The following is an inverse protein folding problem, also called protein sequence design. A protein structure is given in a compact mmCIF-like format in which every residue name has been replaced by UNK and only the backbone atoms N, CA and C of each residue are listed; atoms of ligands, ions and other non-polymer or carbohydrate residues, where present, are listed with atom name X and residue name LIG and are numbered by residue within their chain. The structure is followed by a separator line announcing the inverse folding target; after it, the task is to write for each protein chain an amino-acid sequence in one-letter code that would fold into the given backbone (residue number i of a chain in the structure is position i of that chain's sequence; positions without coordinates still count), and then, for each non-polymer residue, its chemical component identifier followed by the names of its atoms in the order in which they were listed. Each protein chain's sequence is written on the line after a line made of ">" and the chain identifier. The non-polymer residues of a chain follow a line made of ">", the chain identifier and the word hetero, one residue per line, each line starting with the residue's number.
data_IF_966096954920
#
_entry.id   IF_966096954920
#
_cell.length_a   1.000
_cell.length_b   1.000
_cell.length_c   1.000
_cell.angle_alpha   90.00
_cell.angle_beta   90.00
_cell.angle_gamma   90.00
#
_symmetry.space_group_name_H-M   'P 1'
#
loop_
_entity.id
_entity.type
_entity.pdbx_description
1 polymer ?
#
# COMPACT_ATOMS: atom_id res chain seq x y z
N UNK A 1 -7.03 -7.35 -15.80
CA UNK A 1 -7.57 -5.77 -15.06
C UNK A 1 -7.47 -6.03 -13.42
N UNK A 2 -6.45 -5.56 -12.88
CA UNK A 2 -5.69 -5.97 -11.61
C UNK A 2 -5.94 -4.93 -10.86
N UNK A 3 -5.95 -3.46 -11.10
CA UNK A 3 -5.71 -2.37 -10.15
C UNK A 3 -7.11 -2.01 -9.75
N UNK A 4 -8.84 -2.23 -10.28
CA UNK A 4 -9.82 -2.15 -9.83
C UNK A 4 -10.22 -1.89 -8.49
N UNK A 5 -9.73 -2.88 -7.52
CA UNK A 5 -9.66 -2.59 -6.36
C UNK A 5 -9.10 -1.53 -5.73
N UNK A 6 -7.72 -1.61 -5.91
CA UNK A 6 -6.71 -0.85 -5.54
C UNK A 6 -7.42 0.96 -5.63
N UNK A 7 -7.78 0.94 -7.12
CA UNK A 7 -8.23 2.68 -7.35
C UNK A 7 -9.21 3.10 -6.48
N UNK A 8 -10.37 1.68 -6.13
CA UNK A 8 -11.24 2.34 -5.35
C UNK A 8 -10.70 2.53 -3.94
N UNK A 9 -9.79 1.44 -3.29
CA UNK A 9 -9.42 2.19 -1.95
C UNK A 9 -8.55 3.43 -1.87
N UNK A 10 -7.73 3.78 -2.53
CA UNK A 10 -7.27 5.17 -3.10
C UNK A 10 -8.12 5.99 -2.73
N UNK A 11 -9.07 5.90 -3.28
CA UNK A 11 -10.45 7.11 -3.44
C UNK A 11 -11.05 7.00 -2.29
N UNK A 12 -11.49 5.72 -1.59
CA UNK A 12 -12.16 5.60 -0.85
C UNK A 12 -10.93 6.37 0.79
N UNK A 13 -9.95 6.27 0.85
CA UNK A 13 -9.00 6.57 2.02
C UNK A 13 -8.96 8.61 1.59
N UNK A 14 -8.02 8.93 0.38
CA UNK A 14 -8.27 10.17 0.21
C UNK A 14 -9.92 11.02 0.66
N UNK A 15 -10.76 10.23 0.22
CA UNK A 15 -12.16 11.07 0.52
C UNK A 15 -12.30 10.82 2.14
N UNK A 16 -11.43 10.02 2.72
CA UNK A 16 -12.27 9.68 4.11
C UNK A 16 -12.46 11.16 4.95
N UNK A 17 -13.35 10.78 5.83
CA UNK A 17 -14.02 11.96 6.83
C UNK A 17 -12.70 12.03 7.48
N UNK A 18 -12.55 13.10 8.18
CA UNK A 18 -11.95 13.49 9.77
C UNK A 18 -11.11 12.20 10.43
N UNK A 19 -12.32 11.48 10.76
CA UNK A 19 -11.86 10.80 11.98
C UNK A 19 -11.27 9.35 11.01
N UNK A 20 -11.00 9.07 9.68
CA UNK A 20 -10.71 7.80 9.38
C UNK A 20 -9.54 8.82 8.54
N UNK A 21 -8.96 10.02 8.70
CA UNK A 21 -7.54 10.57 8.61
C UNK A 21 -6.65 10.35 9.71
N UNK A 22 -7.48 10.64 10.99
CA UNK A 22 -6.59 10.22 12.20
C UNK A 22 -5.52 8.71 12.23
N UNK A 23 -6.43 7.67 11.60
CA UNK A 23 -6.03 6.74 11.52
C UNK A 23 -4.80 6.58 10.56
N UNK A 24 -5.04 7.25 9.45
CA UNK A 24 -4.06 6.70 8.13
C UNK A 24 -2.79 8.04 8.25
N UNK A 25 -2.89 8.83 9.38
CA UNK A 25 -1.51 9.56 9.89
C UNK A 25 -1.24 8.95 11.06
N UNK A 26 -1.66 8.38 11.70
CA UNK A 26 -1.32 7.19 12.92
C UNK A 26 -0.31 6.03 12.07
N UNK A 27 -0.71 5.46 10.96
CA UNK A 27 -0.10 4.43 10.09
C UNK A 27 1.12 5.67 9.33
N UNK A 28 0.80 6.36 8.92
CA UNK A 28 2.07 6.91 8.11
C UNK A 28 3.26 7.42 9.21
N UNK A 29 2.45 7.78 10.62
CA UNK A 29 3.75 8.22 11.15
C UNK A 29 3.92 6.82 11.93
N UNK A 30 4.11 5.69 12.43
CA UNK A 30 4.89 4.22 12.17
C UNK A 30 5.96 4.43 11.17
N UNK A 31 5.22 4.25 9.79
CA UNK A 31 6.28 4.27 8.86
C UNK A 31 7.37 5.08 9.08
N UNK A 32 7.03 6.51 9.24
CA UNK A 32 8.57 7.07 9.29
C UNK A 32 9.27 7.18 10.88
N UNK A 33 8.62 6.49 11.78
CA UNK A 33 9.31 6.19 12.87
C UNK A 33 9.99 4.47 12.78
N UNK A 34 9.69 3.76 12.08
CA UNK A 34 10.19 2.80 11.08
C UNK A 34 11.51 3.08 10.35
N UNK A 35 11.20 4.00 9.28
CA UNK A 35 12.52 3.75 8.64
C UNK A 35 13.40 4.91 9.42
N UNK A 36 13.35 5.64 10.18
CA UNK A 36 14.10 6.40 11.04
C UNK A 36 14.72 5.56 12.27
N UNK A 37 14.55 4.51 12.37
CA UNK A 37 14.86 3.37 13.42
C UNK A 37 16.17 2.71 12.00
N UNK A 38 15.86 1.89 11.16
CA UNK A 38 16.53 1.47 10.21
C UNK A 38 17.64 2.40 9.62
N UNK A 39 17.13 3.28 9.02
CA UNK A 39 18.10 4.39 8.63
C UNK A 39 18.81 5.59 8.67
N UNK A 40 18.14 5.92 10.06
CA UNK A 40 18.89 7.18 11.09
C UNK A 40 17.80 8.47 10.20
N UNK A 41 17.69 9.47 11.32
CA UNK A 41 16.60 10.51 10.76
C UNK A 41 16.83 11.13 9.62
N UNK A 42 17.91 11.63 8.82
CA UNK A 42 18.29 12.70 7.44
C UNK A 42 17.81 11.60 6.54
N UNK A 43 17.11 12.35 6.01
CA UNK A 43 16.65 11.84 4.43
C UNK A 43 17.42 11.68 3.48
N UNK A 44 18.83 12.71 3.89
CA UNK A 44 19.20 12.79 2.73
C UNK A 44 19.93 11.63 2.43
N UNK A 45 20.44 10.62 3.32
CA UNK A 45 20.90 9.47 3.14
C UNK A 45 20.45 8.50 3.42
N UNK A 46 19.17 8.81 4.51
CA UNK A 46 18.14 7.47 4.38
C UNK A 46 17.08 7.67 3.27
N UNK A 47 17.12 6.80 2.25
CA UNK A 47 15.69 6.31 0.99
C UNK A 47 14.70 6.10 1.55
N UNK A 48 14.14 5.16 2.75
CA UNK A 48 13.27 4.61 2.92
C UNK A 48 12.27 5.77 3.81
N UNK A 49 13.36 6.42 4.38
CA UNK A 49 12.55 7.68 5.16
C UNK A 49 12.14 9.09 4.05
N UNK A 50 12.87 9.43 3.20
CA UNK A 50 12.53 10.03 2.22
C UNK A 50 11.47 9.65 1.40
N UNK A 51 11.14 8.17 0.99
CA UNK A 51 9.70 8.07 0.84
C UNK A 51 9.04 7.35 1.48
N UNK A 52 8.89 7.96 2.89
CA UNK A 52 7.99 7.95 3.73
C UNK A 52 7.63 9.30 3.64
N UNK A 53 8.35 10.26 3.66
CA UNK A 53 7.97 11.39 4.07
C UNK A 53 7.28 11.53 2.39
N UNK A 54 7.40 11.26 1.58
CA UNK A 54 6.69 11.88 -0.25
C UNK A 54 5.43 11.22 0.04
N UNK A 55 5.52 10.30 0.68
CA UNK A 55 4.27 9.36 1.01
C UNK A 55 3.35 9.73 2.05
N UNK A 56 3.38 10.45 3.01
CA UNK A 56 2.77 10.97 4.10
C UNK A 56 2.59 12.85 3.61
N UNK A 57 3.41 13.39 2.88
CA UNK A 57 2.96 14.18 1.89
C UNK A 57 1.39 13.95 0.76
N UNK A 58 1.57 12.97 0.21
CA UNK A 58 0.93 12.28 -1.13
C UNK A 58 -0.31 12.50 0.16
N UNK A 59 -0.50 12.02 1.20
CA UNK A 59 -1.70 11.89 1.73
C UNK A 59 -2.43 13.42 2.71
N UNK A 60 -1.56 14.32 2.07
CA UNK A 60 -1.97 16.08 2.97
C UNK A 60 -1.38 15.98 4.29
N UNK A 61 -0.47 14.77 4.99
CA UNK A 61 -0.55 14.98 6.53
C UNK A 61 0.77 16.37 6.64
N UNK A 62 0.42 17.31 7.58
CA UNK A 62 0.75 18.51 7.75
C UNK A 62 2.44 18.46 8.21
N UNK A 63 3.37 18.96 7.63
CA UNK A 63 4.65 19.04 7.93
C UNK A 63 5.27 18.62 9.10
N UNK A 64 4.69 19.54 10.13
CA UNK A 64 5.23 19.74 11.41
C UNK A 64 4.57 18.15 12.09
N UNK A 65 3.91 17.59 11.81
CA UNK A 65 3.53 16.38 12.36
C UNK A 65 4.30 15.20 11.48
N UNK A 66 5.16 15.72 10.37
CA UNK A 66 6.37 14.27 9.80
C UNK A 66 7.34 14.59 10.47
N UNK A 67 7.50 16.26 10.94
CA UNK A 67 8.71 16.24 11.77
C UNK A 67 8.83 15.94 13.27
N UNK A 68 7.47 16.23 13.74
CA UNK A 68 7.02 15.22 14.76
C UNK A 68 7.52 13.73 14.84
N UNK A 69 6.79 12.90 14.13
CA UNK A 69 7.33 11.53 13.97
C UNK A 69 8.72 11.05 13.97
N UNK A 70 9.53 11.83 13.32
CA UNK A 70 10.68 11.75 12.80
C UNK A 70 11.88 12.24 13.89
N UNK A 71 11.37 13.21 15.15
CA UNK A 71 11.91 13.83 15.99
C UNK A 71 11.65 12.93 17.62
N UNK A 72 10.52 12.27 17.33
CA UNK A 72 10.00 11.20 18.26
C UNK A 72 10.88 9.89 18.14
N UNK A 73 10.91 9.40 17.27
CA UNK A 73 12.13 7.78 16.53
C UNK A 73 13.87 8.36 16.69
N UNK A 74 13.89 9.78 16.44
CA UNK A 74 15.18 10.04 16.93
C UNK A 74 15.34 10.05 18.42
N UNK A 75 14.74 10.38 19.62
CA UNK A 75 14.89 10.40 20.54
C UNK A 75 15.53 9.26 21.62
N UNK A 76 16.16 9.49 21.86
CA UNK A 76 16.60 8.19 23.54
C UNK A 76 15.86 7.98 24.47
N UNK A 77 15.30 6.69 24.54
CA UNK A 77 14.04 6.44 25.28
C UNK A 77 12.85 6.14 24.84
N UNK A 78 12.86 5.81 23.74
CA UNK A 78 11.76 5.41 22.97
C UNK A 78 11.29 3.73 22.90
N UNK A 79 10.95 3.48 23.88
CA UNK A 79 10.28 1.80 24.22
C UNK A 79 9.06 1.51 23.08
N UNK A 80 9.06 2.44 22.30
CA UNK A 80 7.71 1.92 21.01
C UNK A 80 8.93 0.97 20.07
N UNK A 81 8.81 -0.08 20.27
CA UNK A 81 9.27 -1.35 19.34
C UNK A 81 8.54 -1.57 18.64
N UNK A 82 8.16 -0.80 17.70
CA UNK A 82 7.94 -1.41 16.00
C UNK A 82 8.60 -2.22 15.77
N UNK A 83 7.69 -3.27 15.41
CA UNK A 83 8.81 -4.27 14.00
C UNK A 83 7.71 -4.63 13.08
N UNK A 84 8.11 -4.83 11.41
CA UNK A 84 7.61 -5.14 10.20
C UNK A 84 7.16 -6.65 10.75
N UNK A 85 6.16 -7.05 10.57
CA UNK A 85 5.69 -9.01 10.37
C UNK A 85 4.64 -8.65 9.29
N UNK A 86 4.87 -9.76 8.66
CA UNK A 86 4.10 -10.36 7.59
C UNK A 86 3.41 -11.32 7.69
N UNK A 87 1.95 -11.35 7.91
CA UNK A 87 0.78 -12.43 7.97
C UNK A 87 0.19 -12.88 6.20
N UNK A 88 0.19 -13.92 6.52
CA UNK A 88 0.16 -14.62 4.69
C UNK A 88 -1.32 -15.69 5.05
N UNK A 89 -2.35 -15.56 4.66
CA UNK A 89 -3.58 -16.53 4.60
C UNK A 89 -3.95 -16.48 2.96
N UNK A 90 -5.40 -17.01 2.95
CA UNK A 90 -6.10 -17.26 2.01
C UNK A 90 -7.73 -16.79 2.16
N UNK A 91 -8.30 -15.91 1.70
CA UNK A 91 -9.45 -15.41 1.98
C UNK A 91 -10.71 -16.40 1.28
N UNK A 92 -11.76 -15.88 1.19
CA UNK A 92 -12.66 -16.82 0.24
C UNK A 92 -12.06 -17.13 -0.88
N UNK A 93 -12.70 -18.82 -1.04
CA UNK A 93 -12.48 -19.08 -2.45
C UNK A 93 -10.76 -19.23 -3.24
N UNK A 94 -9.94 -19.20 -1.90
CA UNK A 94 -8.60 -19.38 -2.62
C UNK A 94 -7.87 -18.02 -2.88
N UNK A 95 -8.28 -16.77 -2.61
CA UNK A 95 -7.59 -15.64 -2.89
C UNK A 95 -6.63 -15.66 -1.75
N UNK A 96 -5.44 -15.28 -2.30
CA UNK A 96 -4.12 -15.60 -1.51
C UNK A 96 -4.27 -13.62 -1.49
N UNK A 97 -3.83 -14.10 0.08
CA UNK A 97 -3.74 -12.53 0.98
C UNK A 97 -2.65 -11.98 1.71
N UNK A 98 -1.75 -10.96 1.52
CA UNK A 98 -0.64 -10.94 2.56
C UNK A 98 -1.07 -9.62 3.26
N UNK A 99 -0.77 -9.65 4.83
CA UNK A 99 -1.10 -8.42 5.25
C UNK A 99 0.52 -7.62 5.59
N UNK A 100 0.58 -6.75 5.56
CA UNK A 100 2.16 -5.94 6.14
C UNK A 100 1.77 -5.09 7.38
N UNK A 101 2.25 -5.92 8.59
CA UNK A 101 1.71 -4.89 9.94
C UNK A 101 3.31 -4.40 10.32
N UNK A 102 3.26 -3.04 11.29
CA UNK A 102 3.98 -2.60 12.32
C UNK A 102 3.36 -3.27 13.31
N UNK A 103 3.78 -3.62 14.11
CA UNK A 103 3.42 -3.63 15.55
C UNK A 103 4.30 -4.12 16.69
N UNK A 104 4.02 -3.88 18.01
CA UNK A 104 4.82 -3.58 19.16
C UNK A 104 4.57 -5.33 19.73
N UNK A 105 3.43 -5.62 19.08
CA UNK A 105 3.32 -6.76 20.25
C UNK A 105 2.63 -8.21 19.18
N UNK A 106 3.68 -8.53 18.56
CA UNK A 106 3.40 -9.66 17.18
C UNK A 106 1.93 -10.86 17.90
N UNK A 107 1.72 -10.93 19.02
CA UNK A 107 0.82 -11.69 19.81
C UNK A 107 -0.47 -11.96 19.33
N UNK A 108 -0.59 -10.61 19.93
CA UNK A 108 -1.67 -9.97 19.87
C UNK A 108 -2.25 -9.77 18.07
N UNK A 109 -1.44 -9.04 17.86
CA UNK A 109 -1.72 -8.46 15.79
C UNK A 109 -2.18 -10.02 15.11
N UNK A 110 -1.08 -11.09 15.57
CA UNK A 110 -1.21 -12.47 15.03
C UNK A 110 -2.79 -12.99 15.46
N UNK A 111 -3.54 -12.81 16.56
CA UNK A 111 -4.35 -13.17 17.34
C UNK A 111 -5.72 -12.48 16.65
N UNK A 112 -5.48 -11.31 16.58
CA UNK A 112 -6.38 -10.01 15.62
C UNK A 112 -6.82 -10.26 14.27
N UNK A 113 -5.57 -10.65 13.45
CA UNK A 113 -5.57 -10.94 12.20
C UNK A 113 -5.99 -12.03 11.87
N UNK A 114 -5.82 -12.87 12.52
CA UNK A 114 -6.35 -14.70 12.24
C UNK A 114 -8.11 -14.29 12.41
N UNK A 115 -8.32 -14.06 13.36
CA UNK A 115 -9.90 -13.88 13.75
C UNK A 115 -10.81 -13.22 12.63
N UNK A 116 -9.60 -12.11 12.15
CA UNK A 116 -10.51 -11.42 11.12
C UNK A 116 -10.40 -12.58 9.43
N UNK A 117 -9.94 -13.03 9.37
CA UNK A 117 -9.55 -14.35 8.48
C UNK A 117 -10.24 -15.43 8.53
N UNK A 118 -10.64 -16.05 10.13
CA UNK A 118 -11.67 -16.70 10.32
C UNK A 118 -12.97 -16.38 10.21
N UNK A 119 -13.43 -15.20 10.67
CA UNK A 119 -14.70 -14.37 10.86
C UNK A 119 -15.23 -13.86 9.18
N UNK A 120 -14.73 -13.76 7.91
CA UNK A 120 -14.77 -13.57 6.50
C UNK A 120 -14.84 -14.38 5.80
N UNK A 121 -14.39 -15.74 6.19
CA UNK A 121 -14.78 -17.22 5.46
C UNK A 121 -13.00 -17.73 4.45
N UNK A 122 -12.11 -17.02 5.56
CA UNK A 122 -10.69 -17.12 5.11
C UNK A 122 -9.87 -18.16 6.50
N UNK A 123 -8.70 -18.26 5.89
CA UNK A 123 -7.57 -18.52 6.56
C UNK A 123 -6.32 -18.14 7.15
N UNK A 124 -5.42 -17.66 8.17
CA UNK A 124 -4.80 -17.38 8.41
C UNK A 124 -3.29 -18.40 8.21
N UNK A 125 -2.29 -18.09 7.12
CA UNK A 125 -1.58 -20.06 6.85
C UNK A 125 -0.44 -19.59 7.72
N UNK A 126 0.51 -20.22 7.12
CA UNK A 126 2.19 -20.01 8.03
C UNK A 126 2.53 -18.96 6.68
N UNK A 127 4.13 -18.50 7.25
CA UNK A 127 4.96 -17.67 6.48
C UNK A 127 5.36 -18.53 5.16
N UNK A 128 5.35 -18.01 4.15
CA UNK A 128 5.48 -18.30 2.77
C UNK A 128 4.51 -19.07 1.97
N UNK A 129 3.31 -19.04 2.90
CA UNK A 129 2.02 -19.85 1.75
C UNK A 129 1.50 -19.61 0.75
N UNK A 130 1.59 -17.56 0.81
CA UNK A 130 1.45 -17.21 -0.62
C UNK A 130 1.94 -16.29 -1.03
N UNK A 131 3.48 -15.49 -0.18
CA UNK A 131 4.48 -15.44 -0.70
C UNK A 131 5.10 -15.11 -2.19
N UNK A 132 5.22 -16.48 -2.58
CA UNK A 132 5.28 -17.17 -3.95
C UNK A 132 4.80 -16.29 -5.46
N UNK A 133 3.18 -15.93 -4.71
CA UNK A 133 2.30 -15.58 -5.98
C UNK A 133 2.46 -13.71 -6.27
N UNK A 134 3.78 -12.83 -5.23
CA UNK A 134 3.24 -11.88 -5.28
C UNK A 134 4.88 -11.67 -5.38
N UNK A 135 4.76 -10.56 -6.80
CA UNK A 135 6.63 -9.74 -7.03
C UNK A 135 6.25 -8.73 -5.91
N UNK A 136 7.89 -7.99 -5.52
CA UNK A 136 8.09 -6.59 -5.34
C UNK A 136 7.99 -5.75 -6.37
N UNK A 137 7.17 -5.04 -6.44
CA UNK A 137 7.45 -3.95 -7.53
C UNK A 137 7.21 -2.16 -7.44
N UNK A 138 7.68 -1.51 -7.55
CA UNK A 138 7.54 -0.31 -7.66
C UNK A 138 6.57 0.08 -8.57
N UNK A 139 5.45 0.64 -7.76
CA UNK A 139 3.91 1.11 -8.13
C UNK A 139 3.60 2.61 -8.35
N UNK A 140 3.47 3.48 -9.33
CA UNK A 140 2.74 4.36 -9.27
C UNK A 140 0.96 4.72 -9.87
N UNK A 141 0.25 5.51 -9.05
CA UNK A 141 -0.95 5.53 -9.51
C UNK A 141 -1.30 6.73 -10.15
N UNK A 142 -1.84 7.51 -11.05
CA UNK A 142 -2.00 8.46 -11.47
C UNK A 142 -3.45 8.18 -11.32
N UNK A 143 -4.16 9.51 -11.20
CA UNK A 143 -5.87 10.16 -11.41
C UNK A 143 -6.07 10.18 -13.12
N UNK A 144 -6.78 9.75 -13.75
CA UNK A 144 -7.02 10.27 -15.41
C UNK A 144 -8.07 11.27 -15.23
N UNK A 145 -8.23 12.32 -15.65
CA UNK A 145 -9.20 12.81 -16.23
C UNK A 145 -9.53 12.98 -17.74
N UNK A 146 -10.29 14.35 -17.80
CA UNK A 146 -10.16 14.61 -19.69
C UNK A 146 -9.69 14.99 -20.45
N UNK A 147 -8.49 15.66 -19.88
CA UNK A 147 -7.26 16.27 -20.43
C UNK A 147 -6.11 15.57 -20.00
N UNK A 148 -6.14 13.75 -20.03
CA UNK A 148 -5.29 13.00 -19.19
C UNK A 148 -5.25 12.51 -21.38
N UNK A 149 -3.75 12.37 -21.15
CA UNK A 149 -2.93 11.96 -22.72
C UNK A 149 -2.45 10.60 -22.39
N UNK A 150 -3.61 9.96 -22.62
CA UNK A 150 -2.84 8.19 -22.16
C UNK A 150 -1.64 7.79 -22.89
N UNK A 151 -1.82 8.34 -24.33
CA UNK A 151 -0.11 7.67 -25.07
C UNK A 151 1.04 8.04 -24.09
N UNK A 152 0.61 9.60 -24.58
CA UNK A 152 1.81 10.20 -23.70
C UNK A 152 2.28 9.70 -22.05
N UNK A 153 1.22 9.33 -21.44
CA UNK A 153 1.92 9.03 -20.15
C UNK A 153 2.65 7.72 -20.27
N UNK A 154 2.03 6.69 -21.17
CA UNK A 154 2.56 5.66 -21.78
C UNK A 154 3.80 5.49 -22.11
N UNK A 155 4.37 6.62 -23.23
CA UNK A 155 5.64 6.85 -23.97
C UNK A 155 6.33 7.53 -22.74
N UNK A 156 6.06 8.12 -21.68
CA UNK A 156 6.74 9.49 -21.02
C UNK A 156 7.51 8.47 -20.19
N UNK A 157 6.60 7.43 -19.21
CA UNK A 157 6.71 6.33 -18.16
C UNK A 157 7.81 4.82 -18.58
N UNK A 158 7.28 4.49 -20.14
CA UNK A 158 8.27 3.40 -20.75
C UNK A 158 9.42 4.28 -20.95
N UNK A 159 10.33 5.27 -21.40
CA UNK A 159 11.47 5.68 -21.39
C UNK A 159 11.61 6.22 -20.38
N UNK A 160 11.03 6.21 -19.35
CA UNK A 160 11.74 6.68 -17.73
C UNK A 160 11.77 4.80 -17.22
N UNK A 161 11.64 4.33 -17.71
CA UNK A 161 11.87 2.78 -17.05
C UNK A 161 10.73 2.14 -16.69
N UNK A 162 9.45 2.75 -17.02
CA UNK A 162 8.66 1.80 -16.51
C UNK A 162 8.77 0.11 -17.35
N UNK A 163 7.97 -0.59 -16.64
CA UNK A 163 7.57 -1.97 -17.35
C UNK A 163 5.74 -2.13 -18.00
N UNK A 164 4.98 -1.53 -17.33
CA UNK A 164 4.06 -1.91 -17.56
C UNK A 164 2.92 -0.36 -17.23
N UNK A 165 2.09 -0.31 -17.83
CA UNK A 165 0.89 1.12 -17.97
C UNK A 165 -0.22 0.89 -18.18
N UNK A 166 -1.09 0.18 -17.07
CA UNK A 166 -2.82 -0.25 -17.25
C UNK A 166 -3.82 1.19 -16.69
N UNK A 167 -4.80 1.24 -17.59
CA UNK A 167 -5.79 1.49 -17.54
C UNK A 167 -6.54 1.26 -16.67
N UNK A 168 -6.87 2.05 -15.50
CA UNK A 168 -7.78 1.57 -14.51
C UNK A 168 -9.30 2.06 -14.19
N UNK A 169 -10.35 1.35 -14.83
CA UNK A 169 -11.76 1.82 -14.82
C UNK A 169 -11.64 3.30 -15.61
N UNK A 170 -10.97 3.23 -16.46
CA UNK A 170 -10.91 4.76 -17.07
C UNK A 170 -10.66 5.51 -16.48
N UNK A 171 -10.74 5.80 -14.92
CA UNK A 171 -10.73 6.78 -14.06
C UNK A 171 -8.98 6.88 -13.83
N UNK A 172 -8.11 6.27 -13.74
CA UNK A 172 -6.98 6.12 -13.01
C UNK A 172 -5.87 5.41 -14.05
N UNK A 173 -4.75 5.43 -13.73
CA UNK A 173 -3.20 4.85 -14.59
C UNK A 173 -2.45 4.37 -13.40
N UNK A 174 -1.89 2.85 -13.37
CA UNK A 174 -1.41 2.44 -12.97
C UNK A 174 -0.17 1.89 -13.80
N UNK A 175 1.17 2.22 -13.40
CA UNK A 175 2.24 2.27 -13.87
C UNK A 175 3.12 1.44 -12.77
N UNK A 176 3.91 0.15 -13.34
CA UNK A 176 4.74 -0.62 -12.69
C UNK A 176 5.83 -0.62 -13.24
N UNK A 177 6.94 -0.60 -12.52
CA UNK A 177 8.30 -1.08 -12.73
C UNK A 177 9.45 -2.19 -11.63
N UNK A 178 10.19 -2.61 -11.67
CA UNK A 178 10.88 -2.83 -10.87
C UNK A 178 11.22 -2.37 -9.79
N UNK A 179 11.73 -2.52 -8.72
CA UNK A 179 11.70 -2.27 -7.50
C UNK A 179 12.95 -1.49 -7.48
N UNK A 180 14.32 -1.47 -8.36
CA UNK A 180 15.35 -0.97 -8.84
C UNK A 180 14.93 0.51 -9.00
N UNK A 181 14.19 0.34 -10.66
CA UNK A 181 14.02 1.50 -11.34
C UNK A 181 12.79 2.44 -10.61
N UNK A 182 12.37 2.46 -9.36
CA UNK A 182 11.29 3.04 -8.70
C UNK A 182 11.48 4.35 -8.75
N UNK A 183 13.05 4.91 -8.16
CA UNK A 183 13.27 6.11 -7.95
C UNK A 183 13.77 6.80 -9.40
N UNK A 184 14.01 6.46 -9.97
CA UNK A 184 14.60 7.23 -11.80
C UNK A 184 12.98 7.00 -12.20
N UNK A 185 12.23 6.16 -12.07
CA UNK A 185 10.72 6.34 -12.96
C UNK A 185 10.08 7.52 -12.23
N UNK A 186 9.83 7.28 -10.68
CA UNK A 186 9.08 8.24 -10.21
C UNK A 186 9.88 10.30 -10.12
N UNK A 187 11.23 9.94 -9.82
CA UNK A 187 11.50 11.68 -10.61
C UNK A 187 11.58 11.75 -11.47
N UNK A 188 11.71 11.03 -12.57
CA UNK A 188 11.61 11.70 -14.07
C UNK A 188 10.09 12.05 -14.12
N UNK A 189 9.44 11.65 -13.80
CA UNK A 189 7.69 11.74 -14.14
C UNK A 189 7.44 12.85 -12.91
N UNK A 190 7.74 12.87 -12.10
CA UNK A 190 7.40 14.37 -11.20
C UNK A 190 8.07 15.60 -11.74
N UNK A 191 9.21 15.60 -12.70
CA UNK A 191 10.12 16.32 -13.31
C UNK A 191 9.12 16.83 -14.08
N UNK A 192 8.00 16.10 -14.87
CA UNK A 192 7.52 16.14 -16.09
C UNK A 192 6.26 16.74 -15.50
N UNK A 193 5.62 16.74 -14.03
CA UNK A 193 4.73 17.63 -13.10
C UNK A 193 3.60 16.24 -13.46
N UNK A 194 3.94 15.23 -13.61
CA UNK A 194 2.91 13.98 -13.28
C UNK A 194 2.57 14.08 -11.42
N UNK A 195 1.34 14.17 -11.19
CA UNK A 195 0.71 13.89 -9.66
C UNK A 195 0.33 12.37 -9.42
N UNK A 196 1.09 12.08 -8.86
CA UNK A 196 0.49 10.47 -8.02
C UNK A 196 -0.29 10.76 -7.22
N UNK A 197 -1.28 9.78 -7.09
CA UNK A 197 -2.28 9.68 -5.70
C UNK A 197 -1.79 8.73 -5.04
N UNK A 198 -0.87 8.05 -5.05
CA UNK A 198 -0.49 7.10 -3.90
C UNK A 198 1.28 6.08 -4.71
N UNK A 199 1.95 6.16 -4.55
CA UNK A 199 3.35 5.50 -5.01
C UNK A 199 4.35 4.85 -3.91
N UNK A 200 4.78 3.59 -4.44
CA UNK A 200 5.95 3.45 -3.35
C UNK A 200 6.31 1.90 -4.04
N UNK A 201 7.27 0.96 -2.99
CA UNK A 201 7.59 -0.19 -3.45
C UNK A 201 6.19 -1.17 -2.69
N UNK A 202 5.74 -1.74 -3.64
CA UNK A 202 4.71 -2.82 -3.13
C UNK A 202 4.70 -4.18 -3.88
N UNK A 203 3.67 -5.19 -2.94
CA UNK A 203 3.36 -6.61 -3.49
C UNK A 203 2.52 -6.57 -4.40
N UNK A 204 2.87 -7.34 -5.90
CA UNK A 204 2.23 -7.18 -7.03
C UNK A 204 1.89 -8.55 -6.83
N UNK A 205 0.41 -9.10 -7.14
CA UNK A 205 0.23 -10.72 -7.90
C UNK A 205 0.70 -10.86 -9.07
N UNK A 206 1.23 -11.82 -9.33
CA UNK A 206 1.50 -12.66 -10.42
C UNK A 206 0.16 -13.12 -10.98
N UNK A 207 -0.73 -13.84 -10.32
CA UNK A 207 -1.90 -14.34 -10.61
C UNK A 207 -3.18 -14.12 -10.25
N UNK A 208 -4.09 -13.98 -10.96
CA UNK A 208 -5.61 -13.28 -10.54
C UNK A 208 -6.20 -14.23 -10.01
N UNK A 209 -7.26 -13.89 -9.73
CA UNK A 209 -8.31 -15.33 -8.91
C UNK A 209 -9.89 -14.36 -8.93
N UNK A 210 -10.97 -14.83 -9.42
CA UNK A 210 -12.02 -14.10 -9.62
C UNK A 210 -13.19 -15.06 -8.49
N UNK A 211 -13.67 -14.35 -7.92
CA UNK A 211 -14.87 -14.36 -6.84
C UNK A 211 -16.12 -14.99 -7.93
N UNK A 212 -16.97 -15.67 -8.19
CA UNK A 212 -17.89 -15.98 -8.52
C UNK A 212 -19.29 -16.05 -7.76
N UNK A 213 -19.06 -16.22 -6.36
CA UNK A 213 -20.25 -15.56 -5.42
C UNK A 213 -20.85 -15.02 -5.02
N UNK A 214 -21.49 -14.26 -4.63
CA UNK A 214 -21.99 -12.83 -4.22
C UNK A 214 -21.50 -12.80 -2.80
N UNK A 215 -21.32 -13.90 -2.16
CA UNK A 215 -21.53 -14.22 -0.79
C UNK A 215 -19.77 -13.97 -0.48
N UNK A 216 -18.77 -14.73 -1.01
CA UNK A 216 -17.52 -14.16 -0.94
C UNK A 216 -17.26 -13.11 -1.68
N UNK A 217 -17.15 -12.82 -2.84
CA UNK A 217 -17.54 -11.49 -3.04
C UNK A 217 -17.70 -10.14 -1.90
N UNK A 218 -18.49 -10.40 -1.28
CA UNK A 218 -19.02 -9.37 0.11
C UNK A 218 -18.39 -9.51 1.21
N UNK A 219 -18.28 -11.37 1.36
CA UNK A 219 -16.86 -11.39 2.58
C UNK A 219 -15.48 -11.33 2.38
N UNK A 220 -15.12 -10.94 1.19
CA UNK A 220 -13.85 -10.14 0.95
C UNK A 220 -13.58 -9.02 0.78
N UNK A 221 -14.53 -8.35 0.55
CA UNK A 221 -14.23 -7.16 0.90
C UNK A 221 -14.39 -6.50 2.00
N UNK A 222 -15.34 -7.53 2.73
CA UNK A 222 -15.18 -7.53 4.39
C UNK A 222 -13.88 -7.17 4.91
N UNK A 223 -13.59 -8.53 4.82
CA UNK A 223 -12.12 -9.07 4.99
C UNK A 223 -10.95 -7.58 5.05
N UNK A 224 -10.92 -7.17 3.65
CA UNK A 224 -10.22 -6.63 2.93
C UNK A 224 -9.89 -5.30 4.28
N UNK A 225 -11.51 -4.59 4.05
CA UNK A 225 -12.16 -3.36 5.03
C UNK A 225 -11.73 -3.35 6.25
N UNK A 226 -11.75 -4.46 7.16
CA UNK A 226 -11.42 -4.60 8.61
C UNK A 226 -9.96 -5.43 8.70
N UNK A 227 -9.30 -5.62 7.91
CA UNK A 227 -7.84 -5.45 7.83
C UNK A 227 -7.51 -4.30 8.07
N UNK A 228 -7.84 -3.51 6.87
CA UNK A 228 -7.86 -2.49 6.77
C UNK A 228 -7.90 -1.31 8.32
N UNK A 229 -9.16 -1.26 8.74
CA UNK A 229 -9.60 -1.07 9.84
C UNK A 229 -8.40 -0.88 11.08
N UNK A 230 -7.63 -1.90 10.65
CA UNK A 230 -6.97 -2.24 12.29
C UNK A 230 -5.58 -1.70 12.09
N UNK A 231 -5.04 -1.19 13.36
CA UNK A 231 -4.15 -0.08 13.65
C UNK A 231 -2.55 -0.78 13.18
N UNK A 232 -2.89 -1.71 13.62
CA UNK A 232 -1.31 -2.54 13.33
C UNK A 232 -0.99 -2.88 12.28
N UNK A 233 -1.93 -3.12 10.81
CA UNK A 233 -1.98 -2.99 9.59
C UNK A 233 -1.50 -1.80 8.51
N UNK A 234 -0.61 -2.21 7.94
CA UNK A 234 -0.23 -1.09 7.11
C UNK A 234 -0.68 -1.50 5.90
N UNK A 235 -0.66 -2.30 4.95
CA UNK A 235 -0.84 -2.78 3.91
C UNK A 235 -1.43 -3.85 3.63
N UNK A 236 -2.55 -4.33 2.89
CA UNK A 236 -3.14 -5.70 2.52
C UNK A 236 -2.97 -5.77 0.95
N UNK A 237 -2.27 -6.53 0.60
CA UNK A 237 -2.12 -6.81 -0.78
C UNK A 237 -3.29 -8.50 -1.32
N UNK A 238 -3.50 -8.23 -1.80
CA UNK A 238 -4.52 -9.56 -2.46
C UNK A 238 -4.50 -9.70 -3.95
N UNK A 239 -4.65 -11.13 -3.99
CA UNK A 239 -4.79 -11.68 -5.83
C UNK A 239 -6.39 -11.89 -6.51
N UNK A 240 -7.22 -10.73 -5.67
CA UNK A 240 -8.96 -11.01 -5.89
C UNK A 240 -9.47 -10.06 -7.08
N UNK A 241 -9.64 -10.72 -8.10
CA UNK A 241 -10.05 -9.94 -9.49
C UNK A 241 -11.07 -9.54 -9.17
N UNK A 242 -11.25 -7.95 -8.87
CA UNK A 242 -12.67 -7.46 -8.82
C UNK A 242 -13.12 -6.92 -10.44
N UNK A 243 -14.48 -7.72 -10.70
CA UNK A 243 -14.90 -7.52 -11.67
C UNK A 243 -15.42 -5.95 -11.75
N UNK A 244 -16.25 -5.06 -12.94
CA UNK A 244 -16.95 -4.07 -13.51
C UNK A 244 -18.08 -3.98 -12.77
N UNK A 245 -18.98 -3.44 -11.45
CA UNK A 245 -20.13 -3.02 -10.88
C UNK A 245 -20.85 -1.74 -11.92
#
# INVERSE_FOLDING_TARGET
>A
MAGHSKWSNIKRRKGAADDKRGKIFSKLGRELQMAVKTGGPDPNINSTLRDAIERAKSFNMPNDSINRSIERAAGVGNDDHFEEVFYEGYGPSGVAVMVRTLTDNRHRTAGDVRHLFDRYGGNLGTDGCVAFQFELKGVLIMERDEDTDDDRVFMDAVDAGAEDVVVIDGEAIEITMSPESYHDVFNTLKKDQYVFAEHGIERVPITWVRLEEEIDQTNMTKLIDALEENDDVQDVYHNWEQDDA
#
